data_IF_103471701536
#
_entry.id   IF_103471701536
#
_cell.length_a   1.000
_cell.length_b   1.000
_cell.length_c   1.000
_cell.angle_alpha   90.00
_cell.angle_beta   90.00
_cell.angle_gamma   90.00
#
_symmetry.space_group_name_H-M   'P 1'
#
loop_
_entity.id
_entity.type
_entity.pdbx_description
1 polymer ?
#
# COMPACT_ATOMS: atom_id res chain seq x y z
N UNK A 1 16.84 -51.47 72.36
CA UNK A 1 17.70 -50.64 71.64
C UNK A 1 16.51 -51.03 70.15
N UNK A 2 16.41 -49.86 70.08
CA UNK A 2 15.62 -49.70 68.35
C UNK A 2 16.39 -48.75 67.30
N UNK A 3 17.25 -49.17 66.32
CA UNK A 3 18.00 -48.25 65.68
C UNK A 3 16.60 -48.30 64.62
N UNK A 4 16.40 -46.71 64.25
CA UNK A 4 15.89 -46.24 63.15
C UNK A 4 16.54 -45.95 61.98
N UNK A 5 16.70 -46.60 60.70
CA UNK A 5 17.44 -45.71 59.44
C UNK A 5 15.94 -45.00 58.88
N UNK A 6 16.92 -43.73 58.74
CA UNK A 6 16.12 -42.60 58.22
C UNK A 6 16.85 -42.81 56.71
N UNK A 7 15.94 -42.85 55.47
CA UNK A 7 16.48 -42.69 53.99
C UNK A 7 16.20 -41.19 53.78
N UNK A 8 17.06 -41.04 53.04
CA UNK A 8 17.05 -39.57 52.24
C UNK A 8 16.10 -39.26 51.10
N UNK A 9 15.27 -38.84 50.88
CA UNK A 9 14.37 -38.49 50.37
C UNK A 9 15.02 -37.46 48.78
N UNK A 10 15.32 -37.80 47.75
CA UNK A 10 15.85 -37.24 47.03
C UNK A 10 14.53 -36.81 46.19
N UNK A 11 14.19 -35.49 45.84
CA UNK A 11 13.12 -34.82 44.96
C UNK A 11 14.15 -34.65 43.59
N UNK A 12 13.44 -35.36 42.52
CA UNK A 12 14.27 -35.36 41.60
C UNK A 12 13.51 -34.46 41.02
N UNK A 13 13.62 -33.21 40.77
CA UNK A 13 12.84 -31.98 39.75
C UNK A 13 13.05 -32.01 38.36
N UNK A 14 11.86 -32.82 37.80
CA UNK A 14 12.02 -32.54 36.40
C UNK A 14 11.87 -31.59 35.46
N UNK A 15 12.92 -30.63 35.47
CA UNK A 15 12.60 -29.23 34.68
C UNK A 15 12.31 -29.65 33.14
N UNK A 16 11.21 -30.10 32.52
CA UNK A 16 10.50 -29.83 31.42
C UNK A 16 11.00 -28.83 30.87
N UNK A 17 12.34 -28.79 29.78
CA UNK A 17 12.08 -27.57 29.25
C UNK A 17 11.43 -27.53 28.13
N UNK A 18 10.26 -26.90 27.67
CA UNK A 18 9.49 -26.60 26.84
C UNK A 18 10.15 -26.03 25.56
N UNK A 19 10.82 -26.42 24.78
CA UNK A 19 11.61 -25.83 23.83
C UNK A 19 10.10 -25.39 23.10
N UNK A 20 9.77 -23.81 22.66
CA UNK A 20 8.81 -23.77 21.95
C UNK A 20 9.37 -23.31 21.05
N UNK A 21 9.64 -24.23 19.68
CA UNK A 21 9.31 -24.56 18.11
C UNK A 21 8.44 -23.10 17.48
N UNK A 22 9.08 -22.45 17.96
CA UNK A 22 8.33 -20.82 16.66
C UNK A 22 8.58 -21.36 15.42
N UNK A 23 7.30 -22.38 14.42
CA UNK A 23 7.94 -22.09 12.81
C UNK A 23 7.47 -21.02 12.46
N UNK A 24 8.59 -20.43 12.01
CA UNK A 24 8.43 -19.29 11.57
C UNK A 24 8.05 -20.06 10.14
N UNK A 25 7.12 -19.60 9.71
CA UNK A 25 6.77 -19.97 8.32
C UNK A 25 7.73 -19.08 7.37
N UNK A 26 8.92 -19.19 6.97
CA UNK A 26 9.59 -18.54 5.84
C UNK A 26 8.67 -17.78 4.67
N UNK A 27 8.36 -16.53 4.65
CA UNK A 27 7.51 -15.90 3.88
C UNK A 27 8.08 -16.34 2.24
N UNK A 28 7.71 -17.17 1.06
CA UNK A 28 8.14 -17.26 -0.15
C UNK A 28 7.96 -15.94 -0.84
N UNK A 29 9.04 -15.23 -1.32
CA UNK A 29 8.74 -14.31 -2.24
C UNK A 29 8.33 -15.13 -3.83
N UNK A 30 7.24 -14.61 -4.08
CA UNK A 30 6.11 -14.81 -5.42
C UNK A 30 6.92 -13.93 -6.35
N UNK A 31 7.20 -12.29 -5.91
CA UNK A 31 7.25 -11.56 -7.34
C UNK A 31 8.05 -10.78 -6.71
N UNK A 32 8.82 -9.64 -7.47
CA UNK A 32 9.43 -8.52 -7.32
C UNK A 32 10.00 -7.56 -8.22
N UNK A 33 9.68 -6.16 -8.34
CA UNK A 33 10.62 -5.22 -9.55
C UNK A 33 11.20 -4.47 -8.27
N UNK A 34 12.51 -4.41 -8.81
CA UNK A 34 13.36 -3.33 -8.16
C UNK A 34 13.74 -2.80 -9.15
N UNK A 35 13.35 -2.48 -10.07
CA UNK A 35 13.27 -1.52 -10.84
C UNK A 35 14.97 -1.26 -11.56
N UNK A 36 15.61 -2.61 -12.18
CA UNK A 36 16.67 -2.60 -12.28
C UNK A 36 17.29 -2.34 -13.86
N UNK A 37 15.99 -1.69 -14.36
CA UNK A 37 15.86 -1.38 -15.99
C UNK A 37 16.44 -0.39 -16.18
N UNK A 38 16.24 0.04 -17.43
CA UNK A 38 16.55 1.33 -18.07
C UNK A 38 15.44 2.34 -17.97
N UNK A 39 14.39 1.41 -18.21
CA UNK A 39 13.15 1.93 -18.59
C UNK A 39 11.94 1.04 -17.52
N UNK A 40 10.46 1.58 -17.77
CA UNK A 40 10.01 0.86 -17.03
C UNK A 40 9.57 -0.10 -17.61
N UNK A 41 9.25 -1.97 -17.18
CA UNK A 41 9.23 -2.54 -17.75
C UNK A 41 7.41 -3.04 -18.30
N UNK A 42 7.18 -2.93 -19.47
CA UNK A 42 5.64 -3.03 -20.23
C UNK A 42 5.19 -4.11 -20.23
N UNK A 43 5.92 -5.49 -20.13
CA UNK A 43 5.20 -6.67 -19.80
C UNK A 43 4.56 -6.66 -18.26
N UNK A 44 4.92 -5.92 -17.20
CA UNK A 44 4.09 -6.24 -15.90
C UNK A 44 3.23 -5.19 -15.80
N UNK A 45 3.97 -3.57 -15.96
CA UNK A 45 3.32 -2.48 -16.11
C UNK A 45 2.43 -1.69 -17.37
N UNK A 46 1.31 -1.57 -16.98
CA UNK A 46 0.64 -0.54 -17.81
C UNK A 46 0.59 1.13 -17.74
N UNK A 47 0.21 1.83 -18.43
CA UNK A 47 -0.11 3.41 -18.38
C UNK A 47 -1.30 4.07 -18.26
N UNK A 48 -1.64 4.36 -17.36
CA UNK A 48 -3.00 4.81 -17.14
C UNK A 48 -2.88 6.18 -17.09
N UNK A 49 -3.35 6.57 -18.80
CA UNK A 49 -2.99 8.01 -19.42
C UNK A 49 -4.48 8.70 -19.52
N UNK A 50 -3.76 10.48 -19.29
CA UNK A 50 -5.06 11.34 -19.45
C UNK A 50 -5.34 11.53 -17.71
N UNK A 51 -6.79 12.32 -17.55
CA UNK A 51 -7.79 12.63 -16.69
C UNK A 51 -8.73 12.18 -16.35
N UNK A 52 -8.95 10.65 -16.77
CA UNK A 52 -9.84 9.50 -16.81
C UNK A 52 -11.48 9.99 -17.60
N UNK A 53 -11.57 11.09 -18.14
CA UNK A 53 -12.42 11.38 -19.44
C UNK A 53 -12.60 10.53 -20.70
N UNK A 54 -13.69 9.94 -20.51
CA UNK A 54 -14.95 10.72 -20.93
C UNK A 54 -15.56 9.48 -19.52
N UNK A 55 -15.00 8.20 -19.01
CA UNK A 55 -15.64 7.74 -18.41
C UNK A 55 -15.41 7.58 -16.68
N UNK A 56 -14.12 8.56 -16.01
CA UNK A 56 -13.59 8.77 -14.59
C UNK A 56 -13.48 10.39 -15.08
N UNK A 57 -13.60 11.25 -15.32
CA UNK A 57 -12.94 12.30 -15.42
C UNK A 57 -12.67 13.09 -14.04
N UNK A 58 -11.20 13.30 -13.93
CA UNK A 58 -10.40 13.91 -12.76
C UNK A 58 -10.07 12.52 -11.81
N UNK A 59 -10.39 11.15 -12.39
CA UNK A 59 -9.89 9.86 -12.00
C UNK A 59 -11.24 9.78 -10.42
N UNK A 60 -12.60 10.39 -11.00
CA UNK A 60 -13.41 10.15 -10.01
C UNK A 60 -13.14 11.23 -9.08
N UNK A 61 -12.18 12.00 -8.40
CA UNK A 61 -11.92 12.51 -7.35
C UNK A 61 -11.21 14.11 -7.73
N UNK A 62 -11.87 14.47 -9.15
CA UNK A 62 -11.52 15.80 -9.80
C UNK A 62 -10.01 16.19 -9.25
N UNK A 63 -9.34 15.20 -9.26
CA UNK A 63 -8.03 15.30 -9.54
C UNK A 63 -7.60 16.11 -10.78
N UNK A 64 -6.26 17.20 -10.73
CA UNK A 64 -5.73 18.31 -11.65
C UNK A 64 -5.22 17.67 -12.68
N UNK A 65 -4.02 16.88 -12.43
CA UNK A 65 -3.51 16.29 -13.39
C UNK A 65 -3.85 15.31 -14.72
N UNK A 66 -2.57 15.36 -15.53
CA UNK A 66 -3.12 14.44 -16.97
C UNK A 66 -1.98 13.56 -16.82
N UNK A 67 -2.50 12.28 -16.90
CA UNK A 67 -1.44 11.31 -16.68
C UNK A 67 -0.69 10.91 -17.97
N UNK A 68 0.39 10.72 -17.81
CA UNK A 68 1.53 10.68 -18.98
C UNK A 68 2.77 9.56 -19.10
N UNK A 69 3.21 9.51 -20.04
CA UNK A 69 4.29 8.02 -19.70
C UNK A 69 5.71 9.11 -19.78
N UNK A 70 5.31 10.41 -19.71
CA UNK A 70 6.55 10.96 -20.11
C UNK A 70 7.01 11.46 -18.66
N UNK A 71 6.36 11.37 -16.96
CA UNK A 71 6.37 11.96 -16.12
C UNK A 71 6.98 11.09 -14.92
N UNK A 72 8.05 9.22 -15.59
CA UNK A 72 8.87 8.60 -15.28
C UNK A 72 9.84 8.22 -15.25
N UNK A 73 10.76 8.15 -14.77
CA UNK A 73 12.34 7.53 -15.56
C UNK A 73 12.74 6.52 -14.32
N UNK A 74 13.43 5.63 -14.72
CA UNK A 74 14.17 4.17 -13.74
C UNK A 74 15.74 5.02 -13.54
N UNK A 75 16.01 5.19 -12.58
CA UNK A 75 17.34 6.15 -12.83
C UNK A 75 18.01 5.04 -10.87
N UNK A 76 19.13 4.48 -11.13
CA UNK A 76 19.64 3.82 -10.12
C UNK A 76 19.18 3.19 -9.06
N UNK A 77 18.19 1.99 -10.02
CA UNK A 77 17.23 0.78 -9.46
C UNK A 77 16.21 1.50 -8.66
N UNK A 78 15.67 2.75 -8.95
CA UNK A 78 14.67 3.28 -8.95
C UNK A 78 13.19 3.91 -9.51
N UNK A 79 12.29 3.95 -9.32
CA UNK A 79 11.35 4.29 -10.20
C UNK A 79 11.18 6.01 -9.80
N UNK A 80 11.26 6.65 -10.38
CA UNK A 80 10.50 7.72 -10.04
C UNK A 80 9.66 8.50 -10.92
N UNK A 81 8.54 8.79 -10.22
CA UNK A 81 7.64 9.59 -10.53
C UNK A 81 7.33 11.11 -10.48
N UNK A 82 7.91 12.03 -11.50
CA UNK A 82 8.19 13.22 -11.17
C UNK A 82 6.22 14.04 -11.61
N UNK A 83 5.96 14.93 -10.32
CA UNK A 83 4.67 15.82 -10.69
C UNK A 83 5.17 17.08 -10.73
N UNK A 84 4.81 17.60 -12.31
CA UNK A 84 5.37 19.01 -12.50
C UNK A 84 3.84 20.12 -13.56
N UNK A 85 4.35 21.05 -13.03
CA UNK A 85 3.36 21.52 -14.22
C UNK A 85 4.03 23.02 -15.18
N UNK A 86 3.56 22.70 -16.23
CA UNK A 86 4.12 23.57 -17.66
C UNK A 86 2.62 24.12 -17.72
N UNK A 87 2.73 25.02 -18.47
CA UNK A 87 2.01 26.43 -18.88
C UNK A 87 0.46 25.74 -18.76
N UNK A 88 0.41 26.10 -17.25
CA UNK A 88 -0.86 25.74 -15.95
C UNK A 88 -1.23 24.41 -16.28
N UNK A 89 -0.77 23.55 -16.92
CA UNK A 89 -1.03 22.19 -16.52
C UNK A 89 -0.17 21.13 -15.80
N UNK A 90 -0.95 20.48 -14.96
CA UNK A 90 0.06 19.16 -14.02
C UNK A 90 0.11 17.98 -14.64
N UNK A 91 1.08 17.61 -14.33
CA UNK A 91 1.46 16.43 -15.23
C UNK A 91 2.32 15.27 -14.58
N UNK A 92 1.62 14.01 -14.51
CA UNK A 92 2.31 12.84 -13.41
C UNK A 92 2.04 11.80 -14.05
N UNK A 93 2.22 10.24 -13.58
CA UNK A 93 2.42 9.40 -13.98
C UNK A 93 1.54 8.36 -13.08
N UNK A 94 0.52 7.38 -13.45
CA UNK A 94 0.17 6.27 -13.01
C UNK A 94 0.21 5.35 -13.56
N UNK A 95 0.77 4.23 -12.86
CA UNK A 95 0.96 2.59 -13.80
C UNK A 95 0.42 1.75 -13.00
N UNK A 96 0.12 0.32 -13.88
CA UNK A 96 -1.06 -0.60 -12.84
C UNK A 96 -0.45 -1.64 -13.54
N UNK A 97 -0.79 -2.56 -12.94
CA UNK A 97 -0.46 -3.91 -13.44
C UNK A 97 -1.48 -4.79 -13.63
N UNK A 98 -3.09 -4.41 -13.93
CA UNK A 98 -4.13 -5.35 -14.37
C UNK A 98 -3.63 -6.15 -15.94
N UNK A 99 -4.19 -7.14 -15.44
CA UNK A 99 -4.06 -7.69 -16.54
C UNK A 99 -2.92 -8.58 -17.01
N UNK A 100 -1.70 -8.30 -16.12
CA UNK A 100 -0.52 -8.59 -16.25
C UNK A 100 0.11 -9.32 -14.78
N UNK A 101 -0.13 -8.69 -13.83
CA UNK A 101 0.37 -9.14 -12.53
C UNK A 101 -1.29 -9.14 -11.66
N UNK A 102 -1.59 -10.24 -11.13
CA UNK A 102 -2.46 -10.34 -10.27
C UNK A 102 -2.03 -10.94 -8.97
N UNK A 103 -2.64 -10.74 -7.54
CA UNK A 103 -2.00 -11.10 -6.26
C UNK A 103 -3.19 -11.39 -5.51
N UNK A 104 -3.45 -12.64 -5.08
CA UNK A 104 -4.92 -13.22 -4.17
C UNK A 104 -3.72 -13.26 -2.47
N UNK A 105 -4.15 -12.61 -1.61
CA UNK A 105 -3.56 -12.95 0.14
C UNK A 105 -1.88 -12.70 -0.14
N UNK A 106 -1.34 -13.00 1.09
CA UNK A 106 0.35 -12.55 1.06
C UNK A 106 0.67 -11.22 1.69
N UNK A 107 2.26 -10.99 2.06
CA UNK A 107 2.50 -9.72 1.99
C UNK A 107 2.85 -8.82 1.14
N UNK A 108 2.08 -7.79 0.76
CA UNK A 108 2.41 -6.79 -0.50
C UNK A 108 3.11 -5.73 -0.02
N UNK A 109 3.88 -5.48 -0.36
CA UNK A 109 5.10 -4.44 -0.33
C UNK A 109 5.62 -3.50 -1.05
N UNK A 110 5.86 -2.33 -0.91
CA UNK A 110 6.63 -0.62 -1.65
C UNK A 110 7.63 -0.60 -0.57
N UNK A 111 9.05 -0.22 -0.86
CA UNK A 111 9.42 0.72 -0.56
C UNK A 111 9.46 1.75 -1.19
N UNK A 112 9.15 3.00 -0.31
CA UNK A 112 9.01 4.38 -1.50
C UNK A 112 9.55 5.43 -0.33
N UNK A 113 10.13 6.37 -1.19
CA UNK A 113 10.34 7.75 -0.16
C UNK A 113 9.26 8.96 -0.89
N UNK A 114 8.80 9.91 -0.03
CA UNK A 114 7.40 10.34 -0.10
C UNK A 114 7.70 11.95 -0.79
N UNK A 115 7.16 12.68 -1.88
CA UNK A 115 6.76 13.91 -2.03
C UNK A 115 6.48 14.76 -0.82
N UNK A 116 6.79 16.05 -0.85
CA UNK A 116 6.57 17.45 0.61
C UNK A 116 5.99 18.15 -0.24
N UNK A 117 4.75 18.34 -0.15
CA UNK A 117 4.41 19.82 -0.46
C UNK A 117 2.41 20.12 -0.66
N UNK A 118 1.87 21.04 0.01
CA UNK A 118 0.41 20.96 -0.90
C UNK A 118 0.02 20.80 -2.18
N UNK A 119 -1.14 20.36 -1.65
CA UNK A 119 -1.94 19.50 -3.20
C UNK A 119 -1.16 18.16 -3.36
N UNK A 120 -0.28 17.84 -3.16
CA UNK A 120 0.16 16.13 -3.45
C UNK A 120 0.03 15.44 -2.88
N UNK A 121 -0.35 14.07 -3.72
CA UNK A 121 -1.02 13.22 -3.47
C UNK A 121 -0.83 11.44 -4.05
N UNK A 122 0.70 11.00 -3.44
CA UNK A 122 1.13 10.26 -4.08
C UNK A 122 0.15 9.05 -3.33
N UNK A 123 0.10 8.01 -3.93
CA UNK A 123 -0.37 6.09 -3.78
C UNK A 123 0.01 5.01 -3.87
N UNK A 124 0.31 4.47 -3.19
CA UNK A 124 0.76 2.72 -3.47
C UNK A 124 -0.76 2.09 -2.74
N UNK A 125 -1.46 1.29 -3.98
CA UNK A 125 -2.86 0.83 -3.60
C UNK A 125 -2.87 -0.27 -4.76
N UNK A 126 -4.36 -1.18 -4.66
CA UNK A 126 -4.53 -2.28 -4.86
C UNK A 126 -5.96 -2.30 -5.55
N UNK A 127 -6.70 -2.62 -6.73
CA UNK A 127 -7.99 -2.87 -7.04
C UNK A 127 -8.37 -4.31 -7.47
N UNK A 128 -9.52 -4.71 -6.92
CA UNK A 128 -10.26 -6.13 -7.38
C UNK A 128 -10.09 -6.30 -8.55
N UNK A 129 -9.59 -7.49 -9.55
CA UNK A 129 -9.10 -7.66 -10.70
C UNK A 129 -10.62 -8.07 -11.84
N UNK A 130 -12.09 -7.91 -10.97
CA UNK A 130 -13.15 -8.18 -11.48
C UNK A 130 -14.18 -6.84 -11.41
N UNK A 131 -13.42 -5.25 -11.59
CA UNK A 131 -13.72 -4.08 -11.66
C UNK A 131 -14.41 -4.48 -12.54
N UNK A 132 -14.10 -4.59 -13.82
CA UNK A 132 -14.76 -4.92 -15.39
C UNK A 132 -16.28 -5.46 -15.57
N UNK A 133 -16.62 -5.77 -14.08
CA UNK A 133 -17.63 -7.46 -14.60
C UNK A 133 -18.51 -6.43 -12.97
N UNK A 134 -18.37 -6.31 -11.98
CA UNK A 134 -19.19 -5.65 -11.04
C UNK A 134 -18.96 -3.96 -10.79
N UNK A 135 -17.85 -3.75 -11.39
CA UNK A 135 -17.93 -1.80 -10.98
C UNK A 135 -17.16 -1.77 -9.49
N UNK A 136 -16.78 -0.36 -9.61
CA UNK A 136 -16.43 0.37 -8.34
C UNK A 136 -17.24 0.69 -7.55
N UNK A 137 -17.61 0.47 -6.12
CA UNK A 137 -16.59 -0.05 -5.05
C UNK A 137 -16.70 -1.46 -4.82
N UNK A 138 -17.82 -2.56 -5.49
CA UNK A 138 -18.02 -3.72 -5.71
C UNK A 138 -16.71 -4.49 -5.75
N UNK A 139 -16.06 -3.99 -6.41
CA UNK A 139 -14.14 -5.30 -6.78
C UNK A 139 -13.33 -5.07 -5.90
N UNK A 140 -13.60 -3.92 -4.67
CA UNK A 140 -12.88 -3.66 -3.22
C UNK A 140 -11.48 -2.73 -3.99
N UNK A 141 -10.99 -2.40 -2.93
CA UNK A 141 -9.81 -1.41 -2.85
C UNK A 141 -9.38 -1.37 -1.49
N UNK A 142 -8.08 -1.17 -2.01
CA UNK A 142 -7.08 -1.95 -0.40
C UNK A 142 -6.18 -0.76 -0.75
N UNK A 143 -5.97 0.43 -0.13
CA UNK A 143 -5.24 1.47 -0.13
C UNK A 143 -4.05 1.09 0.97
N UNK A 144 -2.72 0.59 0.50
CA UNK A 144 -1.64 0.41 1.18
C UNK A 144 -0.89 1.53 1.72
N UNK A 145 -1.06 2.89 1.06
CA UNK A 145 -0.40 3.87 1.19
C UNK A 145 -0.74 4.86 0.49
N UNK A 146 -1.68 5.89 1.43
CA UNK A 146 -1.69 7.34 0.93
C UNK A 146 -1.58 8.35 1.74
N UNK A 147 -0.55 9.31 0.92
CA UNK A 147 -0.44 10.72 2.01
C UNK A 147 -0.88 12.04 0.97
N UNK A 148 -1.14 13.04 1.90
CA UNK A 148 -1.58 14.22 1.14
C UNK A 148 -0.80 15.04 2.06
N UNK A 149 -0.04 15.95 0.87
CA UNK A 149 0.82 17.04 1.77
C UNK A 149 0.46 18.36 2.15
N UNK A 150 -1.09 18.45 2.10
CA UNK A 150 -1.68 19.31 2.89
C UNK A 150 -1.51 18.80 4.73
N UNK A 151 -1.44 17.74 4.81
CA UNK A 151 -1.52 17.17 6.33
C UNK A 151 0.16 16.18 6.39
N UNK A 152 0.81 16.98 6.56
CA UNK A 152 2.46 16.74 7.09
C UNK A 152 2.74 15.33 7.74
N UNK A 153 3.62 14.77 7.41
CA UNK A 153 3.93 13.78 8.50
C UNK A 153 2.87 12.72 9.02
N UNK A 154 2.09 12.48 7.84
CA UNK A 154 0.27 11.85 7.84
C UNK A 154 0.22 10.82 6.87
N UNK A 155 0.05 9.36 7.17
CA UNK A 155 0.01 8.73 5.83
C UNK A 155 -1.68 7.72 6.74
N UNK A 156 -2.43 7.80 5.49
CA UNK A 156 -3.33 7.04 5.13
C UNK A 156 -3.68 5.80 4.68
N UNK A 157 -4.28 4.60 5.18
CA UNK A 157 -4.63 3.57 4.89
C UNK A 157 -6.06 3.29 4.84
N UNK A 158 -6.28 2.41 3.95
CA UNK A 158 -7.70 2.65 3.56
C UNK A 158 -8.34 1.22 3.10
N UNK A 159 -9.72 1.04 3.40
CA UNK A 159 -10.28 -0.21 2.39
C UNK A 159 -12.04 0.90 1.73
N UNK A 160 -11.68 0.41 0.60
CA UNK A 160 -13.00 0.58 0.23
C UNK A 160 -14.08 -0.97 -0.46
N UNK A 161 -15.02 -0.74 0.00
CA UNK A 161 -16.11 -1.66 0.06
C UNK A 161 -17.78 -1.06 -0.69
N UNK A 162 -18.31 -2.08 -0.91
CA UNK A 162 -19.76 -1.47 -1.31
C UNK A 162 -20.16 -0.58 0.09
N UNK A 163 -20.09 -1.71 1.40
CA UNK A 163 -21.15 -1.20 2.49
C UNK A 163 -20.20 0.47 3.21
N UNK A 164 -18.69 0.71 2.78
CA UNK A 164 -18.45 1.65 3.06
C UNK A 164 -17.08 2.14 2.02
N UNK A 165 -17.00 3.38 1.42
CA UNK A 165 -16.65 3.69 0.26
C UNK A 165 -16.37 5.64 0.28
N UNK A 166 -15.45 5.80 -0.23
CA UNK A 166 -15.05 7.43 -0.18
C UNK A 166 -14.95 8.10 1.21
N UNK A 167 -15.57 8.54 1.50
CA UNK A 167 -15.41 8.78 3.65
C UNK A 167 -15.10 7.43 4.02
N UNK A 168 -14.56 6.79 3.63
CA UNK A 168 -14.73 4.79 4.17
C UNK A 168 -14.62 5.47 5.90
N UNK A 169 -15.69 4.34 6.64
CA UNK A 169 -15.15 4.27 7.97
C UNK A 169 -13.93 3.18 8.34
N UNK A 170 -13.31 2.84 6.74
CA UNK A 170 -12.50 1.55 7.34
C UNK A 170 -10.71 1.70 6.80
N UNK A 171 -10.98 3.12 7.25
CA UNK A 171 -9.46 4.02 7.52
C UNK A 171 -9.04 4.69 8.30
N UNK A 172 -7.62 4.11 8.38
CA UNK A 172 -6.62 4.77 9.61
C UNK A 172 -5.95 6.02 9.00
N UNK A 173 -5.76 7.31 9.91
CA UNK A 173 -5.09 7.98 9.68
C UNK A 173 -3.65 7.91 11.26
N UNK A 174 -2.47 7.76 10.05
CA UNK A 174 -1.31 7.42 11.27
C UNK A 174 -0.21 8.42 11.37
N UNK A 175 0.28 9.45 12.41
CA UNK A 175 0.95 10.14 12.22
C UNK A 175 2.41 9.50 12.56
N UNK A 176 3.58 10.18 11.76
CA UNK A 176 4.82 9.28 11.67
C UNK A 176 5.93 10.49 11.78
N UNK A 177 6.50 10.84 12.52
CA UNK A 177 6.96 12.02 12.72
C UNK A 177 8.62 12.17 11.83
N UNK A 178 9.31 10.86 10.76
CA UNK A 178 10.07 10.95 9.71
C UNK A 178 9.50 10.64 8.68
N UNK A 179 8.27 10.04 8.57
CA UNK A 179 7.86 9.67 7.16
C UNK A 179 8.50 10.39 6.51
N UNK A 180 8.14 11.83 5.89
CA UNK A 180 8.75 12.29 5.19
C UNK A 180 10.59 12.42 4.47
N UNK A 181 10.86 11.71 5.44
CA UNK A 181 12.85 11.62 5.99
C UNK A 181 12.74 10.49 4.95
N UNK A 182 13.62 10.02 3.65
CA UNK A 182 13.94 9.17 3.43
C UNK A 182 13.39 7.79 2.72
N UNK A 183 13.60 6.72 2.90
CA UNK A 183 12.34 5.54 2.48
C UNK A 183 11.65 5.19 3.57
N UNK A 184 10.97 4.80 3.35
CA UNK A 184 10.11 3.64 4.37
C UNK A 184 9.30 2.64 3.26
N UNK A 185 8.77 1.82 4.68
CA UNK A 185 8.19 0.31 3.91
C UNK A 185 6.70 -0.01 4.22
N UNK A 186 5.76 0.48 2.86
CA UNK A 186 4.42 0.65 3.20
C UNK A 186 3.84 -1.03 2.89
N UNK A 187 3.19 -1.99 3.63
CA UNK A 187 2.87 -3.25 3.62
C UNK A 187 1.15 -3.75 4.13
N UNK A 188 1.24 -4.62 3.60
CA UNK A 188 -0.19 -5.71 4.13
C UNK A 188 0.07 -6.83 4.53
N UNK A 189 -0.45 -7.24 5.33
CA UNK A 189 -0.06 -8.83 5.64
C UNK A 189 -1.42 -8.80 5.38
N UNK A 190 -2.20 -9.58 4.04
CA UNK A 190 -3.70 -10.07 4.08
C UNK A 190 -3.53 -11.58 3.25
N UNK A 191 -4.69 -11.79 3.96
CA UNK A 191 -5.15 -13.54 4.32
C UNK A 191 -6.99 -13.45 4.31
N UNK A 192 -6.93 -14.60 4.31
CA UNK A 192 -8.72 -14.26 4.10
C UNK A 192 -9.82 -13.78 5.04
N UNK A 193 -8.68 -14.15 6.11
CA UNK A 193 -9.25 -13.58 7.66
C UNK A 193 -8.94 -11.95 7.93
N UNK A 194 -8.05 -11.41 7.52
CA UNK A 194 -8.40 -10.53 7.53
C UNK A 194 -6.72 -9.29 6.55
N UNK A 195 -6.78 -8.20 6.47
CA UNK A 195 -5.92 -7.12 6.02
C UNK A 195 -5.24 -6.73 7.35
N UNK A 196 -4.14 -6.69 7.53
CA UNK A 196 -3.04 -6.17 8.67
C UNK A 196 -2.26 -5.28 7.85
N UNK A 197 -2.04 -3.65 7.97
CA UNK A 197 -1.40 -2.87 7.54
C UNK A 197 -0.11 -2.30 8.51
N UNK A 198 1.07 -2.14 7.49
CA UNK A 198 2.16 -1.82 8.46
C UNK A 198 2.89 -0.21 7.72
N UNK A 199 3.54 0.01 8.12
CA UNK A 199 4.92 1.35 7.70
C UNK A 199 6.22 0.68 8.46
N UNK A 200 6.68 0.47 7.67
CA UNK A 200 8.03 -0.14 8.38
C UNK A 200 7.92 -1.41 8.92
N UNK A 201 7.87 -1.47 9.81
CA UNK A 201 7.88 -2.88 10.83
C UNK A 201 6.48 -2.58 12.11
N UNK A 202 5.91 -1.81 11.86
CA UNK A 202 5.15 -1.20 12.88
C UNK A 202 3.38 -1.26 12.52
N UNK A 203 2.75 -2.17 13.21
CA UNK A 203 1.48 -2.58 12.31
C UNK A 203 0.58 -0.92 13.09
N UNK A 204 -0.14 -0.33 11.86
CA UNK A 204 -1.00 0.86 12.22
C UNK A 204 -2.58 0.54 12.07
N UNK A 205 -2.78 -0.70 11.30
CA UNK A 205 -4.41 -0.55 11.15
C UNK A 205 -4.61 -2.22 10.86
N UNK A 206 -5.42 -2.70 11.39
CA UNK A 206 -6.16 -3.96 11.46
C UNK A 206 -7.63 -3.87 11.51
N UNK A 207 -7.87 -4.41 9.36
CA UNK A 207 -9.34 -4.77 9.45
C UNK A 207 -9.75 -6.23 9.54
N UNK A 208 -10.58 -6.63 10.38
CA UNK A 208 -11.35 -8.37 10.38
C UNK A 208 -12.24 -8.09 10.83
N UNK A 209 -13.59 -7.85 9.86
CA UNK A 209 -15.13 -8.09 10.04
C UNK A 209 -15.36 -9.24 10.41
N UNK A 210 -16.40 -9.07 11.64
CA UNK A 210 -17.08 -10.44 11.66
C UNK A 210 -17.94 -10.96 10.52
N UNK A 211 -18.95 -9.94 10.00
CA UNK A 211 -19.44 -10.69 8.75
C UNK A 211 -18.43 -10.18 7.61
N UNK A 212 -18.37 -10.82 7.04
CA UNK A 212 -17.63 -11.66 5.19
C UNK A 212 -18.72 -11.55 4.12
N UNK A 213 -19.50 -10.91 4.24
CA UNK A 213 -20.32 -10.60 3.11
C UNK A 213 -19.55 -9.89 1.80
N UNK A 214 -20.19 -10.02 0.61
CA UNK A 214 -19.40 -9.92 -0.42
C UNK A 214 -19.55 -8.22 -0.34
N UNK A 215 -20.56 -7.65 0.11
CA UNK A 215 -20.46 -6.05 0.28
C UNK A 215 -19.69 -5.36 1.56
N UNK A 216 -18.56 -6.45 2.47
CA UNK A 216 -17.96 -6.10 3.67
C UNK A 216 -16.64 -6.51 3.21
N UNK A 217 -16.95 -7.76 2.66
CA UNK A 217 -15.35 -7.96 2.23
C UNK A 217 -15.31 -8.71 0.91
N UNK A 218 -14.84 -7.84 -0.22
CA UNK A 218 -14.45 -8.01 -1.25
C UNK A 218 -12.98 -8.74 -1.78
N UNK A 219 -12.43 -8.91 -0.46
CA UNK A 219 -11.42 -9.12 -1.26
C UNK A 219 -10.61 -10.84 -0.81
N UNK A 220 -11.24 -11.47 -1.25
CA UNK A 220 -11.62 -12.97 -1.70
C UNK A 220 -11.45 -13.35 -3.09
N UNK A 221 -10.71 -12.41 -3.70
CA UNK A 221 -10.58 -12.19 -5.13
C UNK A 221 -8.99 -11.89 -5.67
N UNK A 222 -8.50 -12.12 -6.74
CA UNK A 222 -6.91 -11.34 -6.91
C UNK A 222 -7.22 -9.85 -7.23
N UNK A 223 -6.58 -9.08 -6.50
CA UNK A 223 -6.22 -7.73 -6.90
C UNK A 223 -5.18 -7.52 -7.72
N UNK A 224 -5.00 -6.50 -8.53
CA UNK A 224 -3.77 -5.59 -9.11
C UNK A 224 -3.35 -4.73 -8.35
N UNK A 225 -1.78 -4.05 -8.46
CA UNK A 225 -1.24 -3.18 -7.94
C UNK A 225 -1.55 -1.98 -8.78
N UNK A 226 -1.64 -0.62 -8.26
CA UNK A 226 -1.55 0.94 -8.76
C UNK A 226 -0.62 1.73 -8.26
N UNK A 227 0.37 2.28 -9.23
CA UNK A 227 1.29 3.45 -8.17
C UNK A 227 0.56 4.94 -8.82
N UNK A 228 0.63 5.95 -8.17
CA UNK A 228 0.69 7.38 -8.92
C UNK A 228 0.72 7.66 -8.18
N UNK A 229 0.62 9.53 -8.44
CA UNK A 229 1.00 10.62 -8.05
C UNK A 229 -0.02 11.80 -8.18
N UNK A 230 -1.08 11.87 -7.76
CA UNK A 230 -1.93 12.70 -8.09
C UNK A 230 -2.00 14.21 -7.10
N UNK A 231 -2.28 15.26 -7.74
CA UNK A 231 -2.19 16.71 -7.23
C UNK A 231 -3.75 16.87 -7.18
N UNK A 232 -3.83 18.20 -5.83
CA UNK A 232 -5.26 18.33 -5.95
C UNK A 232 -6.39 17.51 -5.81
N UNK A 233 -7.50 17.71 -6.34
CA UNK A 233 -8.77 17.02 -5.75
C UNK A 233 -9.39 17.04 -4.56
N UNK A 234 -10.16 16.06 -4.57
CA UNK A 234 -11.35 15.74 -3.18
C UNK A 234 -10.12 15.53 -2.14
N UNK A 235 -9.25 14.50 -1.76
CA UNK A 235 -8.63 14.12 -0.87
C UNK A 235 -7.10 14.66 -0.64
N UNK A 236 -6.46 14.60 -2.09
CA UNK A 236 -4.98 16.15 -2.02
C UNK A 236 -5.29 17.06 -1.58
N UNK A 237 -6.84 17.90 -1.80
CA UNK A 237 -6.85 19.30 -1.56
C UNK A 237 -6.94 20.34 -2.68
N UNK A 238 -7.72 20.90 -2.72
CA UNK A 238 -7.79 21.86 -3.51
C UNK A 238 -6.95 23.67 -3.51
N UNK A 239 -5.73 23.24 -2.69
CA UNK A 239 -5.20 24.37 -3.06
C UNK A 239 -3.45 23.63 -2.65
N UNK A 240 -3.02 24.28 -3.93
CA UNK A 240 -2.06 23.56 -4.48
C UNK A 240 -0.40 24.50 -4.45
N UNK A 241 0.07 24.63 -3.53
CA UNK A 241 1.52 25.16 -3.93
C UNK A 241 2.47 24.80 -5.04
N UNK A 242 2.48 25.69 -5.99
CA UNK A 242 2.93 25.46 -7.03
C UNK A 242 4.71 25.88 -6.88
N UNK A 243 4.76 25.67 -5.93
CA UNK A 243 6.27 26.75 -5.63
C UNK A 243 7.22 25.71 -5.31
N UNK A 244 6.84 24.52 -5.18
CA UNK A 244 7.07 22.77 -4.30
C UNK A 244 7.44 22.41 -5.94
N UNK A 245 6.91 22.76 -7.21
CA UNK A 245 7.19 21.64 -8.00
C UNK A 245 7.87 22.24 -9.26
N UNK A 246 8.86 21.31 -10.03
CA UNK A 246 8.25 19.58 -9.41
C UNK A 246 9.18 18.72 -7.89
N UNK A 247 8.07 17.57 -7.85
CA UNK A 247 8.25 16.94 -6.66
C UNK A 247 8.69 15.32 -7.61
N UNK A 248 8.63 14.85 -6.56
CA UNK A 248 9.12 13.18 -7.11
C UNK A 248 8.72 12.25 -5.98
N UNK A 249 8.09 11.16 -6.30
CA UNK A 249 7.54 10.22 -5.60
C UNK A 249 8.53 9.08 -6.04
N UNK A 250 9.23 8.31 -5.19
CA UNK A 250 10.82 7.30 -5.42
C UNK A 250 10.28 6.28 -5.11
N UNK A 251 10.53 5.26 -5.59
CA UNK A 251 10.19 3.32 -5.15
C UNK A 251 11.13 2.69 -5.59
N UNK A 252 11.72 2.10 -4.93
CA UNK A 252 12.70 1.04 -4.21
C UNK A 252 12.62 0.18 -4.92
N UNK A 253 11.59 -0.76 -4.68
CA UNK A 253 10.70 -2.13 -5.24
C UNK A 253 9.08 -1.79 -4.76
N UNK A 254 8.83 -2.95 -5.26
CA UNK A 254 8.02 -3.65 -4.93
C UNK A 254 8.08 -4.99 -4.34
N UNK A 255 7.22 -5.62 -3.91
CA UNK A 255 7.63 -7.25 -3.63
C UNK A 255 6.25 -7.84 -2.85
N UNK A 256 6.32 -9.07 -3.39
CA UNK A 256 4.71 -10.01 -3.04
C UNK A 256 5.24 -11.16 -3.04
#
# INVERSE_FOLDING_TARGET
>A
MFIQFRLPKYITSLIILLLFYSCNKESKLIWEDNFDGTDLNEQIWNFELGNGCPDNCGWGNNEKELYTKNNHKIVDGHLIITIKKEDSVYTSTRITTKGKKEFQYGRIEARAKLPVGKGLWPAFWMLGSNISDVGWPMCGEIDILEYVGREPKTVYTSLHTQNSHGNTINSKKTLIEDIEQGFHIYAIDWTKDKIDFYVDKKLVYTFSPQDKTTEVWPFDQPFYILINMAIGGNFGGFEIDDTVLPQEFIIDYVKV
#
